data_IF_682744478137
#
_entry.id   IF_682744478137
#
_cell.length_a   1.000
_cell.length_b   1.000
_cell.length_c   1.000
_cell.angle_alpha   90.00
_cell.angle_beta   90.00
_cell.angle_gamma   90.00
#
_symmetry.space_group_name_H-M   'P 1'
#
loop_
_entity.id
_entity.type
_entity.pdbx_description
1 polymer ?
#
# COMPACT_ATOMS: atom_id res chain seq x y z
N UNK A 1 23.06 -6.87 -16.97
CA UNK A 1 22.04 -8.04 -17.34
C UNK A 1 22.19 -9.09 -16.65
N UNK A 2 23.06 -9.14 -15.68
CA UNK A 2 23.07 -10.22 -14.36
C UNK A 2 21.66 -9.82 -13.41
N UNK A 3 21.38 -8.56 -13.36
CA UNK A 3 20.36 -8.46 -12.22
C UNK A 3 18.85 -8.86 -12.44
N UNK A 4 18.58 -9.30 -13.64
CA UNK A 4 17.41 -10.10 -13.72
C UNK A 4 16.95 -11.51 -13.28
N UNK A 5 17.73 -12.12 -12.44
CA UNK A 5 18.03 -13.70 -12.42
C UNK A 5 17.89 -14.10 -10.96
N UNK A 6 17.99 -13.32 -9.91
CA UNK A 6 17.96 -13.71 -8.75
C UNK A 6 16.96 -13.41 -7.83
N UNK A 7 15.36 -13.69 -7.89
CA UNK A 7 14.47 -13.45 -7.22
C UNK A 7 13.62 -14.37 -7.96
N UNK A 8 14.09 -15.97 -8.04
CA UNK A 8 13.59 -16.81 -8.43
C UNK A 8 13.26 -17.90 -7.26
N UNK A 9 13.57 -17.73 -6.31
CA UNK A 9 13.67 -18.58 -4.68
C UNK A 9 12.34 -18.27 -3.63
N UNK A 10 11.75 -17.33 -4.64
CA UNK A 10 9.91 -16.99 -3.90
C UNK A 10 9.06 -17.92 -4.44
N UNK A 11 7.99 -18.51 -3.93
CA UNK A 11 6.67 -19.69 -4.64
C UNK A 11 6.47 -19.04 -5.94
N UNK A 12 6.72 -19.52 -6.87
CA UNK A 12 6.09 -19.62 -8.42
C UNK A 12 4.53 -18.80 -8.15
N UNK A 13 4.42 -19.45 -7.49
CA UNK A 13 2.64 -19.96 -7.59
C UNK A 13 1.91 -18.52 -6.79
N UNK A 14 2.40 -17.54 -6.39
CA UNK A 14 1.88 -16.25 -5.76
C UNK A 14 1.93 -15.30 -6.05
N UNK A 15 3.16 -15.26 -6.82
CA UNK A 15 3.41 -13.94 -7.82
C UNK A 15 3.26 -13.96 -9.32
N UNK A 16 2.87 -14.90 -10.14
CA UNK A 16 2.76 -15.33 -11.44
C UNK A 16 1.64 -15.15 -11.27
N UNK A 17 0.55 -15.97 -10.28
CA UNK A 17 -0.80 -16.08 -10.09
C UNK A 17 -1.59 -14.30 -10.15
N UNK A 18 -0.76 -13.41 -9.80
CA UNK A 18 -1.34 -11.93 -9.41
C UNK A 18 -1.44 -11.60 -10.44
N UNK A 19 0.04 -10.72 -11.50
CA UNK A 19 -0.32 -10.56 -12.78
C UNK A 19 -1.64 -10.67 -13.87
N UNK A 20 -1.12 -12.09 -14.06
CA UNK A 20 -2.64 -12.51 -14.86
C UNK A 20 -3.82 -12.57 -14.67
N UNK A 21 -4.59 -12.82 -13.67
CA UNK A 21 -5.69 -12.75 -12.48
C UNK A 21 -6.11 -11.22 -12.53
N UNK A 22 -5.35 -9.99 -11.62
CA UNK A 22 -5.38 -8.48 -11.99
C UNK A 22 -5.88 -7.87 -13.64
N UNK A 23 -4.83 -8.46 -14.50
CA UNK A 23 -5.10 -7.94 -15.40
C UNK A 23 -6.26 -8.65 -16.18
N UNK A 24 -6.72 -9.80 -16.47
CA UNK A 24 -7.84 -10.45 -16.87
C UNK A 24 -8.49 -9.63 -15.92
N UNK A 25 -8.81 -9.29 -14.98
CA UNK A 25 -9.93 -9.06 -13.79
C UNK A 25 -10.22 -7.19 -14.48
N UNK A 26 -9.31 -6.38 -15.22
CA UNK A 26 -9.06 -4.87 -15.41
C UNK A 26 -9.84 -4.72 -16.73
N UNK A 27 -9.37 -6.22 -17.37
CA UNK A 27 -9.90 -6.22 -19.19
C UNK A 27 -11.49 -6.77 -18.88
N UNK A 28 -12.16 -7.44 -18.20
CA UNK A 28 -12.79 -7.92 -17.81
C UNK A 28 -14.12 -6.87 -17.12
N UNK A 29 -13.83 -5.51 -16.46
CA UNK A 29 -14.54 -4.37 -16.31
C UNK A 29 -14.73 -3.83 -17.06
N UNK A 30 -13.21 -3.23 -17.86
CA UNK A 30 -13.36 -2.71 -19.03
C UNK A 30 -15.08 -3.23 -20.17
N UNK A 31 -14.67 -4.35 -20.43
CA UNK A 31 -15.48 -5.25 -21.47
C UNK A 31 -16.94 -4.89 -21.07
N UNK A 32 -17.32 -5.16 -19.73
CA UNK A 32 -18.57 -4.89 -18.87
C UNK A 32 -19.10 -3.66 -19.03
N UNK A 33 -18.12 -2.54 -19.04
CA UNK A 33 -18.44 -0.93 -19.26
C UNK A 33 -18.40 -0.96 -20.22
N UNK A 34 -18.04 -1.70 -21.45
CA UNK A 34 -18.09 -1.24 -22.79
C UNK A 34 -19.59 -1.64 -23.15
N UNK A 35 -19.89 -2.93 -22.44
CA UNK A 35 -21.48 -3.36 -23.10
C UNK A 35 -22.38 -2.61 -22.26
N UNK A 36 -22.09 -2.56 -21.44
CA UNK A 36 -23.33 -1.85 -20.19
C UNK A 36 -23.22 -0.36 -21.44
N UNK A 37 -22.80 0.17 -21.98
CA UNK A 37 -22.63 1.44 -22.56
C UNK A 37 -23.68 1.42 -24.05
N UNK A 38 -22.99 -0.10 -24.45
CA UNK A 38 -23.77 -0.32 -26.27
C UNK A 38 -25.44 -0.59 -25.35
N UNK A 39 -25.31 -1.43 -24.73
CA UNK A 39 -26.89 -1.88 -24.02
C UNK A 39 -27.96 -1.16 -23.18
N UNK A 40 -26.99 0.40 -23.06
CA UNK A 40 -27.79 1.51 -22.08
C UNK A 40 -28.34 0.78 -21.03
N UNK A 41 -27.43 -0.20 -20.69
CA UNK A 41 -27.96 -0.47 -19.54
C UNK A 41 -26.60 -0.84 -18.04
N UNK A 42 -26.98 -0.03 -17.63
CA UNK A 42 -26.12 0.56 -16.61
C UNK A 42 -25.93 -0.59 -14.88
N UNK A 43 -27.05 -1.41 -15.00
CA UNK A 43 -27.60 -2.85 -14.73
C UNK A 43 -26.79 -4.07 -14.62
N UNK A 44 -25.93 -4.09 -16.12
CA UNK A 44 -25.12 -4.85 -16.66
C UNK A 44 -24.05 -4.75 -15.71
N UNK A 45 -23.27 -3.63 -15.49
CA UNK A 45 -22.20 -2.97 -15.03
C UNK A 45 -22.06 -3.40 -13.82
N UNK A 46 -23.00 -3.04 -13.15
CA UNK A 46 -23.39 -3.41 -11.66
C UNK A 46 -23.42 -4.02 -11.12
N UNK A 47 -24.35 -5.22 -11.49
CA UNK A 47 -24.55 -6.71 -11.90
C UNK A 47 -22.96 -7.34 -12.41
N UNK A 48 -22.15 -7.42 -13.09
CA UNK A 48 -21.24 -7.90 -13.28
C UNK A 48 -20.00 -8.03 -12.09
N UNK A 49 -20.02 -6.47 -11.51
CA UNK A 49 -19.26 -5.66 -10.68
C UNK A 49 -19.29 -6.60 -9.06
N UNK A 50 -20.85 -6.87 -8.72
CA UNK A 50 -21.23 -8.07 -7.79
C UNK A 50 -21.12 -9.66 -7.96
N UNK A 51 -21.14 -9.80 -9.20
CA UNK A 51 -20.89 -11.15 -9.42
C UNK A 51 -19.15 -11.43 -9.50
N UNK A 52 -18.43 -10.35 -10.17
CA UNK A 52 -17.03 -10.52 -9.85
C UNK A 52 -16.65 -10.19 -8.54
N UNK A 53 -17.63 -9.44 -7.36
CA UNK A 53 -16.90 -9.10 -6.32
C UNK A 53 -17.21 -10.76 -5.54
N UNK A 54 -18.27 -11.14 -5.51
CA UNK A 54 -18.47 -12.24 -4.72
C UNK A 54 -18.09 -13.52 -5.29
N UNK A 55 -17.46 -14.01 -6.62
CA UNK A 55 -17.28 -15.10 -6.65
C UNK A 55 -15.87 -15.04 -6.70
N UNK A 56 -14.88 -13.67 -6.74
CA UNK A 56 -13.24 -13.44 -6.68
C UNK A 56 -13.03 -13.60 -4.73
N UNK A 57 -14.36 -12.85 -3.93
CA UNK A 57 -14.35 -12.90 -2.57
C UNK A 57 -14.12 -14.40 -2.25
N UNK A 58 -15.22 -15.41 -2.75
CA UNK A 58 -15.31 -16.71 -2.92
C UNK A 58 -13.67 -17.50 -3.19
N UNK A 59 -13.54 -17.34 -4.05
CA UNK A 59 -11.96 -18.79 -4.35
C UNK A 59 -10.99 -17.81 -3.35
N UNK A 60 -10.93 -16.65 -3.19
CA UNK A 60 -9.83 -16.32 -2.41
C UNK A 60 -10.27 -16.93 -0.98
N UNK A 61 -11.76 -16.92 -0.17
CA UNK A 61 -11.87 -16.93 0.99
C UNK A 61 -11.79 -18.92 1.10
N UNK A 62 -11.72 -19.28 -0.36
CA UNK A 62 -11.22 -21.03 -0.01
C UNK A 62 -9.81 -20.86 -0.03
N UNK A 63 -9.17 -20.09 -0.70
CA UNK A 63 -7.61 -20.60 -0.91
C UNK A 63 -7.08 -20.16 0.40
N UNK A 64 -7.45 -18.87 0.98
CA UNK A 64 -7.32 -18.91 2.47
C UNK A 64 -7.58 -19.76 3.87
N UNK A 65 -8.41 -20.38 3.72
CA UNK A 65 -8.91 -21.72 4.21
C UNK A 65 -7.77 -22.81 3.97
N UNK A 66 -7.01 -22.67 2.73
CA UNK A 66 -5.95 -23.58 2.57
C UNK A 66 -4.90 -23.77 2.68
N UNK A 67 -4.55 -22.18 2.72
CA UNK A 67 -2.81 -21.59 3.10
C UNK A 67 -3.00 -20.54 4.29
N UNK A 68 -3.63 -20.97 4.82
CA UNK A 68 -3.63 -19.78 6.59
C UNK A 68 -3.32 -17.88 6.02
N UNK A 69 -3.34 -17.86 5.12
CA UNK A 69 -2.88 -16.39 4.67
C UNK A 69 -4.17 -15.49 4.33
N UNK A 70 -4.82 -14.76 5.26
CA UNK A 70 -6.02 -13.73 4.26
C UNK A 70 -5.56 -12.30 4.40
N UNK A 71 -5.47 -12.48 2.66
CA UNK A 71 -4.92 -11.62 2.32
C UNK A 71 -6.37 -10.42 2.19
N UNK A 72 -6.78 -9.84 2.45
CA UNK A 72 -8.01 -8.48 2.35
C UNK A 72 -7.41 -7.67 1.26
N UNK A 73 -6.67 -7.28 1.34
CA UNK A 73 -5.97 -5.97 0.31
C UNK A 73 -5.94 -6.68 -1.32
N UNK A 74 -5.70 -8.30 -1.47
CA UNK A 74 -5.96 -8.54 -2.63
C UNK A 74 -7.04 -8.70 -3.09
N UNK A 75 -7.94 -9.04 -2.05
CA UNK A 75 -9.40 -8.87 -2.31
C UNK A 75 -9.96 -7.15 -2.71
N UNK A 76 -9.45 -6.11 -2.19
CA UNK A 76 -9.64 -4.73 -2.71
C UNK A 76 -9.09 -4.55 -3.95
N UNK A 77 -7.69 -4.73 -4.11
CA UNK A 77 -6.52 -4.42 -5.29
C UNK A 77 -7.75 -5.03 -6.43
N UNK A 78 -8.28 -6.45 -6.35
CA UNK A 78 -9.19 -6.98 -7.40
C UNK A 78 -10.17 -6.27 -8.01
N UNK A 79 -10.95 -5.91 -7.11
CA UNK A 79 -12.00 -4.96 -7.05
C UNK A 79 -11.56 -3.71 -7.86
N UNK A 80 -10.51 -3.27 -7.19
CA UNK A 80 -9.91 -2.02 -7.73
C UNK A 80 -9.66 -1.75 -9.10
N UNK A 81 -8.74 -2.72 -9.45
CA UNK A 81 -8.57 -3.23 -10.81
C UNK A 81 -10.07 -3.06 -11.80
N UNK A 82 -10.48 -3.91 -11.52
CA UNK A 82 -11.76 -4.12 -11.97
C UNK A 82 -12.54 -2.67 -12.50
N UNK A 83 -12.45 -1.81 -11.34
CA UNK A 83 -12.92 -0.69 -11.40
C UNK A 83 -12.32 0.27 -12.32
N UNK A 84 -11.18 0.32 -12.01
CA UNK A 84 -9.97 0.87 -12.91
C UNK A 84 -10.53 0.64 -14.17
N UNK A 85 -10.36 -0.40 -14.58
CA UNK A 85 -10.67 -1.07 -15.89
C UNK A 85 -12.22 -0.57 -16.50
N UNK A 86 -13.13 -0.71 -15.84
CA UNK A 86 -14.28 -0.14 -16.12
C UNK A 86 -14.51 1.66 -16.33
N UNK A 87 -13.79 2.40 -15.37
CA UNK A 87 -13.37 3.48 -15.71
C UNK A 87 -12.44 3.64 -17.02
N UNK A 88 -11.52 3.03 -17.76
CA UNK A 88 -11.17 3.50 -18.84
C UNK A 88 -11.55 3.32 -19.83
N UNK A 89 -12.81 2.67 -19.96
CA UNK A 89 -13.89 2.89 -20.72
C UNK A 89 -15.34 3.98 -20.79
N UNK A 90 -15.81 3.88 -19.45
CA UNK A 90 -16.90 4.34 -19.51
C UNK A 90 -16.57 6.23 -18.85
N UNK A 91 -15.16 6.49 -18.98
CA UNK A 91 -14.56 7.93 -17.74
C UNK A 91 -13.51 8.11 -18.72
N UNK A 92 -12.47 9.02 -18.13
CA UNK A 92 -10.81 9.78 -18.83
C UNK A 92 -10.27 8.31 -18.42
N UNK A 93 -9.55 7.95 -19.37
CA UNK A 93 -8.39 7.13 -19.61
C UNK A 93 -7.31 7.28 -18.45
N UNK A 94 -7.24 8.88 -18.76
CA UNK A 94 -5.95 9.64 -18.12
C UNK A 94 -6.15 9.38 -16.73
N UNK A 95 -7.07 9.48 -15.94
CA UNK A 95 -7.43 8.83 -14.55
C UNK A 95 -7.57 7.65 -14.01
N UNK A 96 -7.95 6.48 -14.80
CA UNK A 96 -7.58 5.36 -14.91
C UNK A 96 -6.52 4.98 -15.30
N UNK A 97 -5.56 5.27 -16.25
CA UNK A 97 -4.49 5.17 -15.82
C UNK A 97 -3.05 5.27 -14.75
N UNK A 98 -3.76 6.83 -14.60
CA UNK A 98 -3.00 7.75 -13.08
C UNK A 98 -3.73 6.65 -11.89
N UNK A 99 -4.57 6.32 -11.71
CA UNK A 99 -5.37 5.30 -10.90
C UNK A 99 -4.58 3.99 -11.00
N UNK A 100 -4.22 3.28 -12.11
CA UNK A 100 -4.29 2.13 -12.05
C UNK A 100 -2.49 1.89 -11.99
N UNK A 101 -1.74 2.90 -12.08
CA UNK A 101 -0.20 2.94 -11.97
C UNK A 101 0.10 3.39 -10.23
N UNK A 102 -1.19 4.58 -9.34
CA UNK A 102 -0.95 4.20 -7.83
C UNK A 102 -1.37 2.88 -7.17
N UNK A 103 -2.01 2.41 -7.82
CA UNK A 103 -2.89 1.14 -7.70
C UNK A 103 -1.31 0.14 -7.42
N UNK A 104 -0.87 -0.03 -8.05
CA UNK A 104 0.12 -1.22 -8.69
C UNK A 104 1.77 -0.12 -7.89
N UNK A 105 1.68 0.70 -7.85
CA UNK A 105 2.36 1.45 -6.91
C UNK A 105 2.37 1.36 -5.28
N UNK A 106 0.95 1.28 -5.13
CA UNK A 106 1.10 0.81 -3.62
C UNK A 106 1.20 -0.86 -3.38
N UNK A 107 0.59 -1.83 -4.16
CA UNK A 107 0.69 -2.86 -3.80
C UNK A 107 2.18 -3.16 -4.20
N UNK A 108 3.32 -2.62 -4.82
CA UNK A 108 4.86 -2.96 -4.96
C UNK A 108 5.20 -2.58 -3.71
N UNK A 109 4.90 -1.35 -3.11
CA UNK A 109 4.86 -1.18 -1.61
C UNK A 109 4.93 -1.94 -0.79
N UNK A 110 4.13 -2.31 -0.70
CA UNK A 110 3.58 -3.91 0.09
C UNK A 110 5.01 -4.14 0.33
N UNK A 111 5.44 -5.16 -0.99
CA UNK A 111 6.64 -6.25 -0.91
C UNK A 111 7.68 -6.10 -0.25
N UNK A 112 8.04 -4.28 -0.44
CA UNK A 112 9.25 -3.82 -0.09
C UNK A 112 9.38 -3.56 1.75
N UNK A 113 8.04 -2.93 1.77
CA UNK A 113 7.64 -2.79 3.40
C UNK A 113 7.96 -4.34 4.46
N UNK A 114 7.35 -5.04 3.67
CA UNK A 114 7.32 -6.27 4.48
C UNK A 114 9.03 -6.85 4.49
N UNK A 115 9.70 -6.73 3.53
CA UNK A 115 11.13 -6.79 3.22
C UNK A 115 12.40 -6.37 4.41
N UNK A 116 11.82 -4.74 4.18
CA UNK A 116 12.01 -3.58 5.40
C UNK A 116 12.06 -4.36 6.88
N UNK A 117 10.37 -4.31 6.84
CA UNK A 117 10.10 -5.08 8.44
C UNK A 117 11.42 -6.66 9.03
N UNK A 118 11.00 -7.41 8.06
CA UNK A 118 11.96 -8.98 7.82
C UNK A 118 13.55 -8.36 8.35
N UNK A 119 14.03 -7.43 7.90
CA UNK A 119 14.99 -6.94 8.22
C UNK A 119 15.10 -6.38 9.41
N UNK A 120 14.40 -5.71 10.02
CA UNK A 120 14.41 -4.59 11.59
C UNK A 120 13.91 -6.03 12.35
N UNK A 121 15.00 -5.34 13.25
CA UNK A 121 14.59 -6.67 14.91
C UNK A 121 13.62 -5.81 15.58
N UNK A 122 13.05 -6.52 16.73
CA UNK A 122 12.28 -5.83 17.22
C UNK A 122 12.18 -4.18 18.12
N UNK A 123 13.67 -4.59 18.58
CA UNK A 123 14.55 -3.18 19.26
C UNK A 123 14.23 -1.93 18.59
N UNK A 124 14.42 -2.39 16.84
CA UNK A 124 14.80 -1.46 16.24
C UNK A 124 13.02 -0.75 15.24
N UNK A 125 12.36 -1.56 15.40
CA UNK A 125 11.01 -1.53 15.02
C UNK A 125 10.35 -0.73 16.22
N UNK A 126 10.50 -1.11 17.87
CA UNK A 126 10.28 -0.54 18.69
C UNK A 126 10.51 0.84 18.95
N UNK A 127 11.76 1.31 18.78
CA UNK A 127 12.53 2.46 19.12
C UNK A 127 12.10 3.40 17.57
N UNK A 128 11.94 2.90 16.23
CA UNK A 128 10.96 3.45 15.11
C UNK A 128 9.97 3.71 15.23
N UNK A 129 9.23 3.06 15.96
CA UNK A 129 7.48 2.91 16.35
C UNK A 129 7.35 4.71 17.78
N UNK A 130 8.28 4.21 18.39
CA UNK A 130 8.73 5.59 19.75
C UNK A 130 8.94 6.96 18.76
N UNK A 131 9.69 7.15 17.84
CA UNK A 131 10.02 8.25 17.26
C UNK A 131 8.98 8.48 16.35
N UNK A 132 8.25 7.74 15.59
CA UNK A 132 7.19 7.94 14.84
C UNK A 132 5.89 8.46 15.87
N UNK A 133 6.02 7.98 17.04
CA UNK A 133 4.23 8.56 17.85
C UNK A 133 4.98 10.06 18.70
N UNK A 134 6.01 10.09 19.12
CA UNK A 134 7.25 11.77 19.14
C UNK A 134 6.23 12.54 18.51
N UNK A 135 6.69 11.99 17.25
CA UNK A 135 6.54 13.04 16.14
C UNK A 135 5.48 13.62 15.48
N UNK A 136 4.32 12.14 15.68
CA UNK A 136 2.91 12.33 15.00
C UNK A 136 2.14 12.39 15.73
N UNK A 137 2.20 12.25 17.16
CA UNK A 137 1.48 12.38 18.43
C UNK A 137 1.58 13.46 18.81
N UNK A 138 2.99 13.57 19.73
CA UNK A 138 3.12 14.72 20.49
C UNK A 138 3.49 15.74 20.26
N UNK A 139 4.27 16.31 19.07
CA UNK A 139 4.67 17.06 18.24
C UNK A 139 3.14 17.90 18.13
N UNK A 140 2.12 17.41 17.31
CA UNK A 140 0.75 17.98 17.26
C UNK A 140 0.68 18.40 18.56
N UNK A 141 0.32 17.66 19.61
CA UNK A 141 -0.62 18.17 20.55
C UNK A 141 0.19 19.25 21.67
N UNK A 142 1.60 19.84 21.34
CA UNK A 142 2.17 20.68 21.88
C UNK A 142 1.89 21.86 21.27
N UNK A 143 1.31 22.95 22.73
CA UNK A 143 0.96 23.92 22.08
C UNK A 143 2.37 24.91 21.46
N UNK A 144 1.98 25.48 20.35
CA UNK A 144 3.17 26.30 20.07
C UNK A 144 3.20 27.52 20.64
N UNK A 145 3.13 27.86 21.67
CA UNK A 145 3.11 28.65 22.76
C UNK A 145 4.35 28.87 23.91
N UNK A 146 5.28 29.92 23.83
CA UNK A 146 6.03 30.50 25.34
C UNK A 146 5.31 30.67 26.09
N UNK A 147 5.52 29.07 27.35
CA UNK A 147 4.60 29.08 28.57
C UNK A 147 5.47 30.21 29.78
N UNK A 148 6.68 30.62 29.23
CA UNK A 148 7.51 31.61 30.55
C UNK A 148 7.10 32.47 30.23
N UNK A 149 6.80 33.44 31.62
CA UNK A 149 6.95 34.69 31.76
C UNK A 149 7.72 35.74 30.74
N UNK A 150 9.08 35.12 30.56
CA UNK A 150 10.25 35.87 30.11
C UNK A 150 10.08 35.55 28.57
N UNK A 151 8.97 34.87 27.66
CA UNK A 151 9.29 34.34 26.72
C UNK A 151 9.79 33.55 26.19
N UNK A 152 10.98 33.18 26.55
CA UNK A 152 12.04 31.96 26.11
C UNK A 152 11.93 30.99 25.36
N UNK A 153 11.09 30.34 26.34
CA UNK A 153 11.14 28.90 25.87
C UNK A 153 9.76 28.28 25.50
N UNK A 154 9.89 27.98 24.40
CA UNK A 154 8.79 26.92 23.86
C UNK A 154 8.83 25.75 23.25
N UNK A 155 7.76 25.05 23.98
CA UNK A 155 7.94 23.79 24.17
C UNK A 155 7.94 22.74 22.86
N UNK A 156 7.36 23.45 21.81
CA UNK A 156 7.24 22.76 20.62
C UNK A 156 8.61 22.80 19.65
N UNK A 157 9.42 24.24 20.02
CA UNK A 157 10.56 23.88 19.57
C UNK A 157 11.63 23.14 19.82
N UNK A 158 11.94 23.17 21.10
CA UNK A 158 12.65 22.24 22.10
C UNK A 158 12.03 20.66 21.78
N UNK A 159 10.62 20.26 21.53
CA UNK A 159 10.28 18.63 21.59
C UNK A 159 10.76 18.86 19.97
N UNK A 160 10.52 19.31 18.98
CA UNK A 160 10.89 19.26 17.64
C UNK A 160 12.36 18.93 17.53
N UNK A 161 13.58 19.97 18.19
CA UNK A 161 14.68 19.72 17.67
C UNK A 161 15.21 18.43 18.73
N UNK A 162 14.38 17.86 19.78
CA UNK A 162 14.66 16.60 20.56
C UNK A 162 14.20 15.41 19.27
N UNK A 163 13.23 15.29 18.78
CA UNK A 163 12.77 14.52 17.99
C UNK A 163 13.87 14.56 16.47
N UNK A 164 14.40 15.89 16.04
CA UNK A 164 15.17 15.76 14.72
C UNK A 164 16.87 15.36 15.44
N UNK A 165 16.93 15.09 16.55
CA UNK A 165 18.18 14.90 17.06
C UNK A 165 18.21 13.30 17.09
N UNK A 166 16.73 12.58 17.60
CA UNK A 166 17.05 11.06 17.59
C UNK A 166 16.69 10.49 16.07
N UNK A 167 15.87 11.12 15.36
CA UNK A 167 15.85 11.01 13.88
C UNK A 167 17.08 10.56 12.77
N UNK A 168 17.87 12.05 13.70
CA UNK A 168 19.83 11.61 13.02
C UNK A 168 20.25 10.38 13.36
N UNK A 169 20.44 10.32 14.96
CA UNK A 169 20.93 9.06 14.95
C UNK A 169 20.45 7.83 15.01
N UNK A 170 19.17 7.85 14.92
CA UNK A 170 18.87 6.67 14.63
C UNK A 170 18.78 5.97 12.85
N UNK A 171 18.76 7.19 11.84
CA UNK A 171 18.94 7.29 10.84
C UNK A 171 21.13 6.85 10.60
N UNK A 172 21.80 7.50 11.52
CA UNK A 172 23.06 7.28 11.33
C UNK A 172 23.19 5.54 11.55
N UNK A 173 22.59 5.52 12.77
CA UNK A 173 22.90 3.94 13.38
C UNK A 173 22.30 2.60 12.02
N UNK A 174 20.74 2.91 11.41
CA UNK A 174 20.45 2.11 10.40
C UNK A 174 21.05 2.27 8.97
N UNK A 175 21.94 3.52 8.65
CA UNK A 175 22.63 3.68 7.80
C UNK A 175 24.29 2.54 7.78
N UNK A 176 24.60 2.83 9.31
CA UNK A 176 25.95 2.08 9.36
C UNK A 176 25.81 0.27 9.25
N UNK A 177 24.27 0.07 9.80
CA UNK A 177 23.80 -0.98 9.20
C UNK A 177 23.57 -1.71 7.93
N UNK A 178 23.17 -0.75 7.10
CA UNK A 178 23.04 -1.48 5.90
C UNK A 178 24.25 -1.08 5.16
N UNK A 179 25.15 -0.57 5.36
CA UNK A 179 26.77 -0.57 4.80
C UNK A 179 27.61 -1.24 4.97
N UNK A 180 27.70 -1.58 6.20
CA UNK A 180 28.01 -2.42 7.36
C UNK A 180 27.76 -3.97 6.84
N UNK A 181 27.18 -4.50 6.15
CA UNK A 181 27.32 -5.80 5.78
C UNK A 181 27.06 -5.38 4.22
#
# INVERSE_FOLDING_TARGET
LERGWRERDEPDHSRTAGIRTFGISGLLGGILAALADTLDAVSVLVGGFIAFAAIFAWYKAREAAHDEDFSVTAVIAGLGVFALGALSVAGDYRVAAAGGAALAAVLASREILHGLLKRLTWIELRSALILAAMTAIVLPLLPNRTIDPWGGFNPWEVWFLTVLMASISFAGYVAVRVLGT
#
